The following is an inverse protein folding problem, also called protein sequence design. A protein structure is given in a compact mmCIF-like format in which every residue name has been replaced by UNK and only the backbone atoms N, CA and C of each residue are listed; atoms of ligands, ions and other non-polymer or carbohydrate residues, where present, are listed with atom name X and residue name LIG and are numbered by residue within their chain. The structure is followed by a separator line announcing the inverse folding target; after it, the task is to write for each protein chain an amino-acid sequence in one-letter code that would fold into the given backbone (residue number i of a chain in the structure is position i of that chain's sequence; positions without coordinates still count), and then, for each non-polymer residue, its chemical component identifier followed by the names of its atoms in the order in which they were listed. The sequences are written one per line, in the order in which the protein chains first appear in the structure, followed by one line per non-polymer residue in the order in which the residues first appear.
data_IF_760030434431
#
_entry.id   IF_760030434431
#
_cell.length_a   1.000
_cell.length_b   1.000
_cell.length_c   1.000
_cell.angle_alpha   90.00
_cell.angle_beta   90.00
_cell.angle_gamma   90.00
#
_symmetry.space_group_name_H-M   'P 1'
#
loop_
_entity.id
_entity.type
_entity.pdbx_description
1 polymer ?
#
# COMPACT_ATOMS: atom_id res chain seq x y z
N UNK A 1 3.15 12.20 4.53
CA UNK A 1 4.01 11.59 3.33
C UNK A 1 3.25 10.76 2.74
N UNK A 2 3.06 10.06 1.18
CA UNK A 2 2.39 9.43 0.51
C UNK A 2 2.89 8.20 0.54
N UNK A 3 2.26 6.67 1.05
CA UNK A 3 3.47 6.12 0.47
C UNK A 3 2.83 4.98 -1.22
N UNK A 4 1.70 4.76 -1.12
CA UNK A 4 1.22 4.67 -2.46
C UNK A 4 -0.54 5.31 -2.41
N UNK A 5 -0.95 5.31 -3.55
CA UNK A 5 -1.95 6.17 -3.88
C UNK A 5 -2.11 6.58 -5.00
N UNK A 6 -3.07 8.34 -5.11
CA UNK A 6 -3.36 9.06 -6.08
C UNK A 6 -1.94 9.50 -6.73
N UNK A 7 -1.43 9.33 -8.00
CA UNK A 7 0.10 9.21 -8.54
C UNK A 7 0.98 8.30 -7.99
N UNK A 8 0.74 7.57 -7.74
CA UNK A 8 1.74 6.47 -7.14
C UNK A 8 1.40 5.52 -6.67
N UNK A 9 1.16 3.93 -8.34
CA UNK A 9 0.38 2.92 -7.97
C UNK A 9 1.00 2.10 -6.77
N UNK A 10 0.14 1.49 -6.32
CA UNK A 10 0.54 0.40 -5.35
C UNK A 10 1.37 -1.05 -5.80
N UNK A 11 1.25 -1.21 -7.40
CA UNK A 11 2.27 -2.20 -8.13
C UNK A 11 3.47 -1.51 -7.70
N UNK A 12 3.59 -0.40 -8.56
CA UNK A 12 4.95 0.03 -8.72
C UNK A 12 6.09 -0.23 -7.68
N UNK A 13 5.50 0.43 -6.21
CA UNK A 13 5.36 0.45 -5.04
C UNK A 13 5.87 -1.28 -4.54
N UNK A 14 5.22 -2.08 -4.98
CA UNK A 14 5.13 -3.77 -4.62
C UNK A 14 6.40 -4.35 -5.52
N UNK A 15 6.81 -3.60 -7.21
CA UNK A 15 7.61 -4.13 -7.41
C UNK A 15 8.88 -3.84 -7.04
N UNK A 16 8.96 -2.14 -6.72
CA UNK A 16 10.35 -1.80 -5.69
C UNK A 16 10.74 -2.40 -4.30
N UNK A 17 10.01 -2.94 -3.84
CA UNK A 17 9.52 -3.94 -2.85
C UNK A 17 10.15 -5.55 -3.31
N UNK A 18 9.68 -5.64 -4.03
CA UNK A 18 10.33 -7.28 -4.17
C UNK A 18 8.82 -8.28 -4.19
N UNK A 19 7.80 -7.92 -4.18
CA UNK A 19 6.41 -8.35 -3.93
C UNK A 19 5.51 -8.58 -4.88
N UNK A 20 4.07 -8.61 -4.62
CA UNK A 20 2.88 -7.80 -5.35
C UNK A 20 2.03 -6.92 -4.42
N UNK A 21 1.31 -6.23 -5.45
CA UNK A 21 0.63 -5.43 -4.76
C UNK A 21 -0.33 -5.91 -3.29
N UNK A 22 -0.80 -7.21 -3.60
CA UNK A 22 -2.03 -8.07 -2.81
C UNK A 22 -1.16 -7.94 -1.39
N UNK A 23 0.50 -8.41 -1.61
CA UNK A 23 0.84 -8.35 0.02
C UNK A 23 1.02 -7.36 0.62
N UNK A 24 1.18 -5.93 -0.20
CA UNK A 24 1.05 -4.67 0.44
C UNK A 24 -0.20 -4.02 1.52
N UNK A 25 -1.11 -4.87 0.58
CA UNK A 25 -2.80 -4.43 0.94
C UNK A 25 -2.89 -5.14 1.92
N UNK A 26 -2.46 -6.56 2.17
CA UNK A 26 -2.76 -7.41 3.10
C UNK A 26 -1.87 -7.25 4.52
N UNK A 27 -1.00 -6.90 4.09
CA UNK A 27 -0.13 -6.72 5.72
C UNK A 27 0.24 -5.92 6.55
N UNK A 28 -1.15 -4.72 6.01
CA UNK A 28 -1.23 -3.37 6.63
C UNK A 28 -2.14 -3.60 8.21
N UNK A 29 -0.99 -3.47 9.51
CA UNK A 29 -1.50 -3.63 10.36
C UNK A 29 -2.57 -3.31 11.28
N UNK A 30 -2.96 -3.53 12.47
CA UNK A 30 -4.46 -3.08 12.80
C UNK A 30 -3.91 -1.30 13.27
N UNK A 31 -2.91 -1.13 13.85
CA UNK A 31 -2.14 0.51 14.06
C UNK A 31 -2.32 1.18 13.24
N UNK A 32 -2.53 1.28 11.82
CA UNK A 32 -3.09 2.51 11.13
C UNK A 32 -4.56 2.63 10.83
N UNK A 33 -4.95 3.94 11.35
CA UNK A 33 -6.57 3.94 11.32
C UNK A 33 -7.30 4.30 9.80
N UNK A 34 -8.35 3.52 9.55
CA UNK A 34 -8.94 2.94 8.39
C UNK A 34 -10.32 4.13 8.60
N UNK A 35 -10.33 4.95 6.83
CA UNK A 35 -11.21 5.99 6.88
C UNK A 35 -12.41 5.14 5.83
N UNK A 36 -13.67 5.06 6.58
CA UNK A 36 -14.65 4.85 5.65
C UNK A 36 -15.43 5.99 4.90
N UNK A 37 -15.44 5.87 3.73
CA UNK A 37 -16.05 7.60 3.11
C UNK A 37 -17.49 6.84 2.54
#
# INVERSE_FOLDING_TARGET
VVLWGQGLPVEEVAEKAGTVGYELLCHVTPRVPRVVI
#
